data_IF_280873705605
#
_entry.id   IF_280873705605
#
_cell.length_a   1.000
_cell.length_b   1.000
_cell.length_c   1.000
_cell.angle_alpha   90.00
_cell.angle_beta   90.00
_cell.angle_gamma   90.00
#
_symmetry.space_group_name_H-M   'P 1'
#
loop_
_entity.id
_entity.type
_entity.pdbx_description
1 polymer ?
#
# COMPACT_ATOMS: atom_id res chain seq x y z
N UNK A 1 4.66 26.29 19.80
CA UNK A 1 4.67 27.60 18.58
C UNK A 1 4.92 27.29 17.36
N UNK A 2 3.19 26.88 16.64
CA UNK A 2 3.41 26.76 14.91
C UNK A 2 4.25 27.50 14.36
N UNK A 3 5.17 27.15 13.62
CA UNK A 3 5.86 27.92 12.64
C UNK A 3 5.66 28.76 11.67
N UNK A 4 4.37 28.19 11.27
CA UNK A 4 3.68 28.39 10.11
C UNK A 4 1.83 29.66 10.59
N UNK A 5 2.44 30.39 9.76
CA UNK A 5 0.68 31.20 9.82
C UNK A 5 -0.76 30.39 9.74
N UNK A 6 -1.96 30.57 10.48
CA UNK A 6 -2.64 29.65 10.48
C UNK A 6 -3.07 29.31 8.79
N UNK A 7 -3.51 30.39 7.84
CA UNK A 7 -3.82 29.87 6.61
C UNK A 7 -2.46 29.48 5.76
N UNK A 8 -1.56 29.25 6.47
CA UNK A 8 -0.31 28.51 5.16
C UNK A 8 -0.35 26.98 6.08
N UNK A 9 -0.64 27.06 7.46
CA UNK A 9 -1.00 25.28 7.34
C UNK A 9 -1.89 24.69 7.04
N UNK A 10 -3.45 25.11 6.94
CA UNK A 10 -4.80 24.84 6.01
C UNK A 10 -4.34 24.74 4.74
N UNK A 11 -3.52 25.11 4.26
CA UNK A 11 -3.34 24.84 2.83
C UNK A 11 -2.09 23.56 2.77
N UNK A 12 -0.88 23.56 3.76
CA UNK A 12 -0.14 22.77 3.69
C UNK A 12 -0.91 21.45 4.05
N UNK A 13 -1.59 21.52 4.83
CA UNK A 13 -3.15 20.25 5.18
C UNK A 13 -3.70 19.51 4.15
N UNK A 14 -4.48 20.38 3.39
CA UNK A 14 -4.89 20.44 2.29
C UNK A 14 -3.72 19.74 1.40
N UNK A 15 -2.70 20.32 0.73
CA UNK A 15 -1.91 19.50 -0.25
C UNK A 15 -1.52 18.16 0.03
N UNK A 16 -1.24 17.96 1.43
CA UNK A 16 -0.86 16.96 1.96
C UNK A 16 -1.87 15.55 1.79
N UNK A 17 -3.17 15.91 2.54
CA UNK A 17 -4.01 14.44 1.81
C UNK A 17 -4.38 14.88 0.46
N UNK A 18 -4.28 15.58 -0.43
CA UNK A 18 -4.68 15.54 -2.14
C UNK A 18 -3.24 14.46 -2.86
N UNK A 19 -1.91 14.80 -2.05
CA UNK A 19 -0.87 14.44 -1.68
C UNK A 19 -0.96 12.89 -1.77
N UNK A 20 -1.21 12.20 -0.38
CA UNK A 20 -1.40 10.85 -0.22
C UNK A 20 -2.23 10.56 -0.84
N UNK A 21 -3.51 11.03 -1.47
CA UNK A 21 -4.79 10.90 -2.49
C UNK A 21 -4.42 9.97 -3.93
N UNK A 22 -3.22 11.06 -4.80
CA UNK A 22 -3.02 10.71 -5.74
C UNK A 22 -1.43 10.03 -5.65
N UNK A 23 -0.82 9.52 -4.69
CA UNK A 23 0.36 8.64 -4.16
C UNK A 23 -0.49 7.37 -4.67
N UNK A 24 -1.78 7.29 -3.43
CA UNK A 24 -2.39 5.74 -3.74
C UNK A 24 -2.72 5.62 -5.00
N UNK A 25 -3.58 6.48 -5.46
CA UNK A 25 -4.11 6.21 -7.05
C UNK A 25 -3.06 5.94 -8.36
N UNK A 26 -1.75 7.04 -8.67
CA UNK A 26 -0.85 6.10 -8.79
C UNK A 26 0.24 5.05 -8.48
N UNK A 27 0.54 4.62 -7.40
CA UNK A 27 1.04 3.92 -6.74
C UNK A 27 0.58 2.48 -6.89
N UNK A 28 -0.77 2.42 -7.10
CA UNK A 28 -2.16 1.31 -7.27
C UNK A 28 -1.42 0.34 -8.60
N UNK A 29 -1.23 1.36 -10.04
CA UNK A 29 -0.65 0.16 -10.59
C UNK A 29 0.70 -0.41 -10.88
N UNK A 30 1.12 -0.39 -9.63
CA UNK A 30 2.69 -1.01 -9.34
C UNK A 30 2.17 -2.34 -8.65
N UNK A 31 1.04 -3.01 -8.23
CA UNK A 31 0.12 -3.72 -7.19
C UNK A 31 -0.11 -4.89 -7.96
N UNK A 32 -0.48 -5.99 -7.78
CA UNK A 32 -0.91 -7.10 -8.24
C UNK A 32 -2.69 -7.02 -8.41
N UNK A 33 -3.17 -6.58 -7.10
CA UNK A 33 -4.70 -5.78 -7.58
C UNK A 33 -4.72 -4.47 -7.07
N UNK A 34 -4.77 -3.51 -8.29
CA UNK A 34 -4.64 -2.08 -7.96
C UNK A 34 -6.31 -1.50 -7.37
N UNK A 35 -7.23 -2.33 -7.31
CA UNK A 35 -8.87 -1.61 -7.28
C UNK A 35 -8.64 -0.88 -5.59
N UNK A 36 -8.35 -1.56 -5.09
CA UNK A 36 -8.14 -1.23 -3.53
C UNK A 36 -8.14 0.05 -3.10
N UNK A 37 -6.34 0.07 -3.28
CA UNK A 37 -5.91 1.60 -3.15
C UNK A 37 -6.10 2.02 -4.23
N UNK A 38 -6.29 2.38 -5.36
CA UNK A 38 -6.92 3.46 -6.05
C UNK A 38 -8.43 3.43 -5.29
N UNK A 39 -9.41 3.01 -4.99
CA UNK A 39 -10.63 3.41 -4.90
C UNK A 39 -10.75 4.20 -3.11
N UNK A 40 -9.43 3.85 -2.19
CA UNK A 40 -9.29 4.23 -0.98
C UNK A 40 -8.55 6.35 -1.36
N UNK A 41 -7.72 5.94 -2.52
CA UNK A 41 -6.97 7.02 -2.84
C UNK A 41 -8.30 7.78 -3.60
N UNK A 42 -8.96 7.52 -4.55
CA UNK A 42 -10.31 8.43 -4.61
C UNK A 42 -11.10 8.71 -3.78
N UNK A 43 -11.57 8.26 -2.89
CA UNK A 43 -11.62 8.96 -1.48
C UNK A 43 -11.15 9.53 -0.88
N UNK A 44 -9.49 9.69 -0.88
CA UNK A 44 -8.94 10.82 0.32
C UNK A 44 -8.50 11.57 -0.91
N UNK A 45 -8.67 11.68 -2.31
CA UNK A 45 -8.49 12.50 -3.24
C UNK A 45 -9.80 13.68 -2.98
N UNK A 46 -10.94 12.88 -3.16
CA UNK A 46 -11.99 13.67 -3.19
C UNK A 46 -12.43 14.29 -1.98
N UNK A 47 -12.14 13.97 -0.66
CA UNK A 47 -12.29 14.62 0.50
C UNK A 47 -11.30 15.77 0.73
N UNK A 48 -9.43 15.72 0.09
CA UNK A 48 -9.26 17.08 0.41
C UNK A 48 -9.29 17.70 -0.71
N UNK A 49 -9.89 17.66 -2.49
CA UNK A 49 -10.30 18.60 -3.01
C UNK A 49 -12.00 19.11 -2.24
N UNK A 50 -12.89 18.68 -1.51
CA UNK A 50 -14.05 19.42 -0.94
C UNK A 50 -13.43 19.76 -0.20
N UNK A 51 -12.16 19.91 1.13
CA UNK A 51 -11.59 20.49 2.03
C UNK A 51 -10.73 21.76 1.30
N UNK A 52 -10.70 21.57 -0.03
CA UNK A 52 -9.82 23.09 -0.47
C UNK A 52 -10.63 23.80 -0.68
N UNK A 53 -12.40 23.15 -1.58
CA UNK A 53 -13.13 24.14 -1.76
C UNK A 53 -13.72 24.63 -0.30
N UNK A 54 -13.57 23.80 0.68
CA UNK A 54 -14.07 24.92 1.72
C UNK A 54 -13.25 25.68 2.39
N UNK A 55 -12.27 25.65 1.76
CA UNK A 55 -11.28 27.08 2.06
C UNK A 55 -11.84 28.49 1.63
N UNK A 56 -12.59 28.35 0.62
CA UNK A 56 -13.07 29.71 0.04
C UNK A 56 -14.74 29.74 0.65
N UNK A 57 -15.20 29.09 1.54
CA UNK A 57 -16.51 29.39 2.11
C UNK A 57 -16.05 31.00 3.26
N UNK A 58 -17.27 31.58 3.45
CA UNK A 58 -17.33 32.76 4.08
C UNK A 58 -17.16 32.46 5.71
N UNK A 59 -17.01 31.10 5.71
CA UNK A 59 -16.32 30.22 7.26
C UNK A 59 -15.00 29.28 6.56
N UNK A 60 -14.30 29.49 6.54
CA UNK A 60 -13.35 28.73 6.08
C UNK A 60 -13.18 26.97 6.97
N UNK A 61 -12.40 25.73 6.71
CA UNK A 61 -12.36 24.71 7.33
C UNK A 61 -11.19 24.81 8.89
N UNK A 62 -11.35 24.96 9.95
CA UNK A 62 -10.25 25.17 10.33
C UNK A 62 -9.14 24.26 10.30
N UNK A 63 -8.23 24.44 11.36
CA UNK A 63 -7.36 23.70 11.19
C UNK A 63 -7.63 22.33 12.14
N UNK A 64 -8.35 22.48 13.39
CA UNK A 64 -8.60 21.37 13.89
C UNK A 64 -9.75 20.53 13.20
N UNK A 65 -10.21 21.39 12.31
CA UNK A 65 -10.98 20.11 11.24
C UNK A 65 -10.64 19.54 10.55
N UNK A 66 -9.41 19.75 9.84
CA UNK A 66 -8.60 19.77 8.71
C UNK A 66 -7.89 17.85 9.99
N UNK A 67 -7.25 18.45 11.08
CA UNK A 67 -6.54 17.28 12.01
C UNK A 67 -7.62 16.19 12.13
N UNK A 68 -8.68 16.82 12.48
CA UNK A 68 -10.28 15.66 12.68
C UNK A 68 -10.51 14.86 11.67
N UNK A 69 -10.33 15.06 10.33
CA UNK A 69 -10.57 14.69 9.31
C UNK A 69 -9.64 13.27 8.94
N UNK A 70 -8.46 14.03 8.93
CA UNK A 70 -7.46 13.50 8.69
C UNK A 70 -7.02 12.30 10.28
N UNK A 71 -7.60 12.14 10.85
CA UNK A 71 -7.38 11.03 12.13
C UNK A 71 -8.41 10.11 11.50
N UNK A 72 -9.64 10.31 11.29
CA UNK A 72 -10.99 9.93 11.55
C UNK A 72 -10.65 8.97 10.15
N UNK A 73 -10.41 9.61 9.24
CA UNK A 73 -10.30 8.57 7.36
C UNK A 73 -8.75 8.37 8.05
N UNK A 74 -7.75 8.80 8.25
CA UNK A 74 -6.25 7.64 8.24
C UNK A 74 -6.22 6.44 9.56
N UNK A 75 -7.23 6.55 10.92
CA UNK A 75 -7.95 5.70 11.65
C UNK A 75 -8.43 4.61 10.35
N UNK A 76 -9.60 4.69 9.85
CA UNK A 76 -10.06 4.18 8.80
C UNK A 76 -9.36 3.33 8.36
N UNK A 77 -8.19 4.06 7.57
CA UNK A 77 -7.32 3.55 6.46
C UNK A 77 -6.43 2.40 7.37
N UNK A 78 -6.09 2.69 8.23
CA UNK A 78 -5.20 2.06 9.03
C UNK A 78 -5.61 0.50 9.34
N UNK A 79 -6.87 0.49 9.87
CA UNK A 79 -7.39 -0.71 10.14
C UNK A 79 -8.02 -1.41 8.67
N UNK A 80 -8.10 -1.24 7.57
CA UNK A 80 -8.54 -1.96 6.10
C UNK A 80 -7.44 -2.25 5.71
N UNK A 81 -5.88 -1.37 5.80
CA UNK A 81 -4.91 -1.42 5.57
C UNK A 81 -3.98 -2.52 5.94
N UNK A 82 -3.93 -2.94 7.57
CA UNK A 82 -3.49 -3.18 8.11
C UNK A 82 -4.09 -4.94 8.00
N UNK A 83 -4.99 -5.39 8.00
CA UNK A 83 -5.84 -6.25 7.42
C UNK A 83 -5.33 -6.77 5.69
N UNK A 84 -5.43 -5.55 5.27
CA UNK A 84 -5.07 -6.23 3.74
C UNK A 84 -3.83 -6.86 3.85
N UNK A 85 -2.57 -5.96 4.59
CA UNK A 85 -1.22 -5.96 4.19
C UNK A 85 -0.77 -7.45 5.50
N UNK A 86 -1.43 -7.61 6.37
CA UNK A 86 -1.08 -9.03 6.93
C UNK A 86 -1.99 -9.78 6.57
N UNK A 87 -2.94 -10.24 6.59
CA UNK A 87 -4.20 -11.29 6.31
C UNK A 87 -4.17 -11.42 4.86
N UNK A 88 -4.57 -10.89 4.09
CA UNK A 88 -4.77 -11.06 2.77
C UNK A 88 -3.54 -11.18 2.10
N UNK A 89 -2.61 -10.27 2.47
CA UNK A 89 -1.64 -9.89 1.60
C UNK A 89 -1.90 -10.01 0.15
N UNK A 90 -2.44 -8.71 -0.06
CA UNK A 90 -3.27 -8.22 -1.37
C UNK A 90 -2.68 -6.84 -1.83
N UNK A 91 -2.45 -6.12 -0.46
CA UNK A 91 -1.99 -4.48 -0.84
C UNK A 91 -1.09 -4.10 0.18
N UNK A 92 -0.20 -3.49 -0.02
CA UNK A 92 1.03 -2.53 0.76
C UNK A 92 0.89 -1.43 1.10
N UNK A 93 0.04 -0.38 -0.12
CA UNK A 93 0.52 1.03 0.25
C UNK A 93 -1.01 1.76 1.17
N UNK A 94 -2.08 0.72 1.40
CA UNK A 94 -3.33 1.50 2.23
C UNK A 94 -2.58 1.99 3.33
N UNK A 95 -1.73 0.77 4.36
CA UNK A 95 -1.42 1.19 5.59
C UNK A 95 -0.80 1.90 6.25
N UNK A 96 0.45 2.60 4.97
CA UNK A 96 1.36 2.77 5.62
C UNK A 96 0.95 4.86 5.03
N UNK A 97 0.36 4.64 4.10
CA UNK A 97 -0.27 6.13 3.73
C UNK A 97 -1.20 6.56 4.85
N UNK A 98 -2.58 5.34 5.00
CA UNK A 98 -3.37 6.01 6.07
C UNK A 98 -2.38 5.86 7.70
N UNK A 99 -1.78 5.71 7.76
CA UNK A 99 -0.57 5.91 8.86
C UNK A 99 -0.05 6.88 9.13
N UNK A 100 0.28 7.40 7.79
CA UNK A 100 0.83 8.92 8.22
C UNK A 100 -0.56 10.12 7.97
N UNK A 101 -1.13 9.74 7.41
CA UNK A 101 -3.10 10.58 7.81
C UNK A 101 -3.11 10.68 8.96
N UNK A 102 -3.13 9.41 9.78
CA UNK A 102 -3.13 9.21 11.28
C UNK A 102 -2.15 10.01 12.26
N UNK A 103 -0.90 10.24 12.01
CA UNK A 103 0.12 10.75 12.85
C UNK A 103 0.28 12.03 12.62
N UNK A 104 -0.22 12.41 11.13
CA UNK A 104 -0.56 13.76 11.29
C UNK A 104 -1.46 14.43 11.87
N UNK A 105 -3.11 13.69 11.78
CA UNK A 105 -4.00 14.28 12.72
C UNK A 105 -4.23 14.15 14.58
N UNK A 106 -3.86 13.35 14.60
CA UNK A 106 -3.71 12.79 15.81
C UNK A 106 -2.50 13.70 16.56
N UNK A 107 -1.43 13.86 15.95
CA UNK A 107 -0.28 14.43 16.35
C UNK A 107 -0.24 16.13 16.63
N UNK A 108 -1.19 16.55 15.73
CA UNK A 108 -1.43 18.09 15.06
C UNK A 108 -2.66 17.87 16.18
N UNK A 109 -3.26 17.42 16.59
CA UNK A 109 -4.45 17.77 17.77
C UNK A 109 -3.65 17.42 19.36
N UNK A 110 -2.54 16.53 19.65
CA UNK A 110 -2.25 16.13 20.70
C UNK A 110 -1.33 17.62 20.68
N UNK A 111 -0.35 18.15 19.87
CA UNK A 111 0.11 19.21 20.06
C UNK A 111 -0.86 20.63 20.64
N UNK A 112 -1.82 20.66 19.72
CA UNK A 112 -2.79 21.62 19.78
C UNK A 112 -3.56 21.74 21.57
N UNK A 113 -3.19 21.12 22.05
CA UNK A 113 -3.97 20.94 23.71
C UNK A 113 -2.75 20.81 24.21
N UNK A 114 -1.73 20.21 24.09
CA UNK A 114 -0.13 20.47 24.50
C UNK A 114 0.19 21.72 25.91
N UNK A 115 -0.12 22.41 25.67
CA UNK A 115 0.24 24.15 27.03
C UNK A 115 -1.05 23.54 27.57
N UNK A 116 -2.09 23.15 27.46
CA UNK A 116 -2.90 22.80 28.79
C UNK A 116 -2.57 21.64 29.59
N UNK A 117 -2.15 20.74 29.29
CA UNK A 117 -1.97 19.39 29.46
C UNK A 117 -0.89 19.43 31.43
N UNK A 118 -1.20 18.88 32.01
CA UNK A 118 -0.34 18.47 32.98
C UNK A 118 0.84 17.77 33.23
N UNK A 119 1.85 17.63 33.83
CA UNK A 119 3.45 17.00 33.64
C UNK A 119 3.12 15.81 32.79
N UNK A 120 2.27 14.85 34.28
CA UNK A 120 1.99 13.56 33.89
C UNK A 120 1.18 13.35 32.74
N UNK A 121 0.35 13.92 31.85
CA UNK A 121 -0.46 13.94 30.53
C UNK A 121 0.46 14.49 29.68
N UNK A 122 1.22 15.38 29.87
CA UNK A 122 2.68 15.63 28.23
C UNK A 122 3.50 14.30 28.49
N UNK A 123 3.78 13.40 28.95
CA UNK A 123 5.08 12.51 29.35
C UNK A 123 3.80 11.21 28.80
N UNK A 124 2.84 11.22 29.11
CA UNK A 124 1.66 10.08 28.24
C UNK A 124 1.75 10.36 26.65
N UNK A 125 1.56 11.57 26.23
CA UNK A 125 1.48 12.05 25.27
C UNK A 125 2.52 11.74 24.69
N UNK A 126 3.63 12.40 24.37
CA UNK A 126 5.11 12.03 24.47
C UNK A 126 5.38 10.66 24.20
N UNK A 127 5.18 9.78 25.08
CA UNK A 127 5.24 8.15 24.49
C UNK A 127 4.29 8.09 23.50
N UNK A 128 2.88 8.01 23.79
CA UNK A 128 1.72 7.93 22.76
C UNK A 128 2.42 8.30 21.37
N UNK A 129 3.20 9.49 21.28
CA UNK A 129 3.69 9.84 19.87
C UNK A 129 4.62 9.12 19.57
N UNK A 130 5.55 8.56 20.47
CA UNK A 130 6.71 8.20 20.10
C UNK A 130 6.34 6.38 19.77
N UNK A 131 5.55 5.89 20.64
CA UNK A 131 4.79 4.48 19.91
C UNK A 131 4.18 4.84 18.44
N UNK A 132 3.38 6.45 18.12
CA UNK A 132 2.70 6.27 16.83
C UNK A 132 4.00 6.63 15.68
N UNK A 133 5.10 7.25 15.63
CA UNK A 133 6.27 7.27 15.46
C UNK A 133 7.20 6.18 14.49
N UNK A 134 7.14 4.92 15.73
CA UNK A 134 7.84 3.45 15.55
C UNK A 134 6.47 2.59 14.96
N UNK A 135 5.57 2.94 15.17
CA UNK A 135 4.65 2.23 14.66
C UNK A 135 4.44 2.49 13.08
N UNK A 136 4.48 3.84 12.85
CA UNK A 136 4.56 4.15 11.40
C UNK A 136 5.89 3.80 10.70
N UNK A 137 6.86 3.79 11.07
CA UNK A 137 8.40 3.60 10.69
C UNK A 137 8.14 1.95 10.26
N UNK A 138 7.59 1.37 10.94
CA UNK A 138 7.34 -0.27 10.87
C UNK A 138 6.67 -0.48 9.61
N UNK A 139 5.46 0.39 9.56
CA UNK A 139 3.88 0.10 8.33
C UNK A 139 5.06 0.57 7.02
N UNK A 140 5.97 1.77 6.98
CA UNK A 140 6.94 1.64 5.81
C UNK A 140 7.70 0.85 5.49
N UNK A 141 8.55 0.20 6.61
CA UNK A 141 9.14 -0.57 5.97
C UNK A 141 8.64 -2.24 5.60
N UNK A 142 7.17 -2.51 6.56
CA UNK A 142 6.94 -3.95 6.40
C UNK A 142 5.93 -3.55 4.72
N UNK A 143 5.31 -2.36 4.70
CA UNK A 143 5.01 -1.97 3.64
C UNK A 143 5.18 -1.75 1.88
N UNK A 144 6.08 -0.85 2.13
CA UNK A 144 6.54 -0.20 0.97
C UNK A 144 7.86 -0.45 0.93
N UNK A 145 8.76 -1.01 1.37
CA UNK A 145 10.22 -1.92 1.63
C UNK A 145 10.39 -3.13 1.35
N UNK A 146 9.90 -3.56 2.01
CA UNK A 146 10.08 -5.05 2.15
C UNK A 146 8.76 -5.94 1.94
N UNK A 147 7.60 -5.13 1.71
CA UNK A 147 6.16 -5.49 1.39
C UNK A 147 6.57 -6.57 -0.20
N UNK A 148 6.96 -7.25 -0.10
CA UNK A 148 6.42 -8.53 -1.65
C UNK A 148 5.60 -9.39 -1.46
N UNK A 149 4.87 -9.40 -2.55
CA UNK A 149 3.71 -9.97 -2.61
C UNK A 149 3.90 -10.91 -3.70
N UNK A 150 4.61 -12.32 -3.65
CA UNK A 150 4.69 -13.40 -4.63
C UNK A 150 3.65 -13.89 -4.46
N UNK A 151 2.90 -14.30 -3.73
CA UNK A 151 1.34 -15.09 -3.37
C UNK A 151 0.39 -14.41 -4.01
N UNK A 152 0.20 -13.09 -4.29
CA UNK A 152 -0.54 -12.15 -4.78
C UNK A 152 -0.68 -11.72 -6.20
N UNK A 153 0.76 -11.52 -6.92
CA UNK A 153 1.32 -11.71 -7.94
C UNK A 153 1.12 -13.29 -8.90
N UNK A 154 1.05 -14.25 -8.14
CA UNK A 154 0.88 -15.42 -8.95
C UNK A 154 -0.54 -15.53 -8.66
N UNK A 155 -1.65 -15.29 -7.97
CA UNK A 155 -2.75 -14.97 -7.96
C UNK A 155 -3.47 -14.19 -9.55
N UNK A 156 -2.81 -13.09 -9.37
CA UNK A 156 -3.06 -11.93 -10.65
C UNK A 156 -2.62 -12.74 -11.73
N UNK A 157 -1.39 -13.52 -12.32
CA UNK A 157 -1.12 -14.34 -12.96
C UNK A 157 -2.32 -15.48 -13.45
N UNK A 158 -2.37 -16.19 -12.41
CA UNK A 158 -3.74 -17.11 -12.73
C UNK A 158 -4.95 -16.21 -13.48
N UNK A 159 -5.31 -15.07 -12.48
CA UNK A 159 -6.97 -14.35 -13.23
C UNK A 159 -6.65 -14.10 -14.46
N UNK A 160 -5.24 -13.81 -14.63
CA UNK A 160 -4.51 -13.18 -16.18
C UNK A 160 -4.81 -14.60 -16.89
N UNK A 161 -4.52 -15.51 -17.26
CA UNK A 161 -4.75 -16.79 -17.95
C UNK A 161 -5.72 -16.73 -17.81
N UNK A 162 -7.03 -16.98 -16.77
CA UNK A 162 -8.49 -17.29 -17.03
C UNK A 162 -9.44 -16.35 -18.09
N UNK A 163 -8.02 -14.79 -18.07
CA UNK A 163 -9.12 -13.97 -19.18
C UNK A 163 -8.86 -13.83 -20.35
N UNK A 164 -7.07 -14.77 -20.66
CA UNK A 164 -6.87 -15.07 -21.99
C UNK A 164 -5.57 -13.90 -22.22
N UNK A 165 -5.50 -13.33 -20.91
CA UNK A 165 -4.27 -12.39 -21.26
C UNK A 165 -2.86 -12.88 -20.97
N UNK A 166 -2.00 -13.71 -21.73
CA UNK A 166 -1.10 -14.29 -21.70
C UNK A 166 0.03 -13.62 -21.38
N UNK A 167 0.13 -12.10 -22.31
CA UNK A 167 1.66 -11.47 -22.71
C UNK A 167 1.01 -9.71 -22.34
N UNK A 168 1.85 -9.06 -22.24
CA UNK A 168 2.12 -7.88 -21.93
C UNK A 168 2.20 -7.51 -20.18
N UNK A 169 2.03 -5.84 -20.00
CA UNK A 169 2.42 -5.54 -18.51
C UNK A 169 1.46 -5.88 -17.45
N UNK A 170 0.36 -6.24 -17.86
CA UNK A 170 -0.62 -7.15 -17.19
C UNK A 170 -0.81 -8.80 -17.01
N UNK A 171 -0.45 -9.10 -18.10
CA UNK A 171 -0.70 -10.29 -18.58
C UNK A 171 -0.20 -11.43 -17.65
N UNK A 172 -0.38 -12.83 -17.85
CA UNK A 172 -0.13 -14.25 -17.10
C UNK A 172 1.89 -14.08 -16.72
N UNK A 173 2.52 -13.93 -18.14
CA UNK A 173 3.65 -14.12 -17.68
C UNK A 173 4.38 -13.06 -16.78
N UNK A 174 4.12 -11.87 -17.38
CA UNK A 174 4.82 -10.57 -16.20
C UNK A 174 4.42 -10.41 -14.68
N UNK A 175 2.91 -11.39 -14.22
CA UNK A 175 2.72 -11.66 -13.56
C UNK A 175 3.47 -12.72 -12.99
N UNK A 176 3.66 -13.65 -13.19
CA UNK A 176 4.25 -15.06 -12.78
C UNK A 176 5.97 -14.08 -12.68
N UNK A 177 6.36 -13.70 -13.28
CA UNK A 177 8.12 -12.99 -13.51
C UNK A 177 7.60 -12.17 -12.09
N UNK A 178 6.99 -11.37 -11.45
CA UNK A 178 7.35 -10.66 -10.48
C UNK A 178 6.52 -11.74 -9.34
N UNK A 179 5.89 -12.98 -9.62
CA UNK A 179 5.58 -13.38 -8.55
C UNK A 179 6.31 -14.34 -7.64
N UNK A 180 7.45 -14.63 -8.42
CA UNK A 180 9.01 -15.35 -7.25
C UNK A 180 9.39 -14.17 -6.65
N UNK A 181 10.04 -15.07 -5.53
CA UNK A 181 11.08 -14.52 -4.93
C UNK A 181 12.13 -14.73 -4.01
N UNK A 182 13.05 -14.65 -3.78
CA UNK A 182 14.36 -15.42 -3.09
C UNK A 182 13.99 -15.50 -1.55
N UNK A 183 13.24 -14.92 -1.13
CA UNK A 183 12.55 -14.58 0.66
C UNK A 183 12.06 -16.07 1.04
N UNK A 184 10.97 -16.27 -0.14
CA UNK A 184 9.77 -17.21 -0.34
C UNK A 184 10.10 -18.36 -1.40
N UNK A 185 11.25 -19.03 -1.05
CA UNK A 185 11.80 -19.94 -2.24
C UNK A 185 10.82 -21.08 -2.32
N UNK A 186 9.96 -21.59 -1.71
CA UNK A 186 8.87 -22.75 -1.60
C UNK A 186 8.02 -22.11 -2.52
N UNK A 187 7.46 -20.89 -2.51
CA UNK A 187 6.84 -20.68 -3.81
C UNK A 187 6.67 -20.78 -5.25
N UNK A 188 8.08 -20.24 -5.51
CA UNK A 188 9.34 -20.36 -6.74
C UNK A 188 8.69 -21.39 -7.69
N UNK A 189 8.31 -22.69 -7.55
CA UNK A 189 8.17 -23.79 -8.60
C UNK A 189 6.99 -23.71 -9.25
N UNK A 190 5.92 -22.81 -8.31
CA UNK A 190 4.93 -22.73 -8.66
C UNK A 190 4.75 -22.02 -10.15
N UNK A 191 5.38 -20.63 -10.13
CA UNK A 191 5.98 -19.83 -10.96
C UNK A 191 6.75 -20.21 -12.51
N UNK A 192 7.73 -20.51 -11.53
CA UNK A 192 8.65 -21.58 -12.46
C UNK A 192 7.62 -22.58 -13.53
N UNK A 193 6.72 -23.31 -13.14
CA UNK A 193 6.09 -24.43 -13.82
C UNK A 193 5.36 -23.64 -14.66
N UNK A 194 4.87 -22.82 -14.62
CA UNK A 194 3.46 -21.64 -15.00
C UNK A 194 4.35 -20.38 -16.12
N UNK A 195 5.84 -20.22 -16.37
CA UNK A 195 6.24 -19.60 -17.01
C UNK A 195 7.13 -20.46 -18.04
N UNK A 196 7.53 -21.60 -17.55
CA UNK A 196 7.81 -22.58 -18.47
C UNK A 196 7.31 -22.87 -19.55
N UNK A 197 5.92 -23.15 -19.08
CA UNK A 197 4.81 -23.60 -20.05
C UNK A 197 4.45 -22.44 -21.06
N UNK A 198 4.21 -21.45 -20.21
CA UNK A 198 3.36 -19.81 -20.56
C UNK A 198 4.40 -19.92 -21.84
N UNK A 199 5.63 -19.84 -21.74
CA UNK A 199 6.77 -19.90 -22.54
C UNK A 199 6.88 -20.16 -23.96
N UNK A 200 6.57 -21.61 -23.60
CA UNK A 200 6.15 -23.14 -24.46
C UNK A 200 4.77 -22.62 -25.45
N UNK A 201 3.79 -22.32 -24.95
CA UNK A 201 3.03 -21.91 -25.53
C UNK A 201 2.99 -20.67 -26.50
N UNK A 202 3.76 -19.66 -25.88
CA UNK A 202 3.97 -18.58 -27.44
C UNK A 202 4.75 -19.15 -27.87
N UNK A 203 5.89 -20.02 -28.00
CA UNK A 203 7.15 -20.63 -28.74
C UNK A 203 8.13 -19.81 -28.32
N UNK A 204 8.23 -19.35 -27.48
CA UNK A 204 9.96 -18.53 -26.81
C UNK A 204 10.51 -20.00 -26.30
N UNK A 205 11.09 -20.66 -26.79
CA UNK A 205 12.01 -22.04 -26.37
C UNK A 205 13.01 -21.43 -25.61
N UNK A 206 13.86 -20.63 -25.73
CA UNK A 206 14.72 -20.00 -24.51
C UNK A 206 14.51 -19.64 -23.52
N UNK A 207 13.11 -18.69 -23.27
CA UNK A 207 12.92 -18.36 -21.73
C UNK A 207 12.09 -19.76 -21.53
N UNK A 208 11.64 -20.51 -22.04
CA UNK A 208 11.26 -22.16 -21.71
C UNK A 208 12.19 -23.00 -21.41
N UNK A 209 13.22 -23.17 -21.48
CA UNK A 209 14.11 -23.48 -21.18
C UNK A 209 14.89 -23.04 -19.93
N UNK A 210 15.25 -22.00 -19.81
CA UNK A 210 15.50 -20.61 -18.18
C UNK A 210 14.84 -21.61 -17.40
N UNK A 211 13.15 -21.27 -17.92
CA UNK A 211 12.35 -21.51 -16.31
C UNK A 211 12.38 -22.97 -15.81
N UNK A 212 12.54 -23.97 -17.38
CA UNK A 212 12.59 -25.38 -16.70
C UNK A 212 14.02 -25.42 -16.04
N UNK A 213 15.04 -25.20 -16.22
CA UNK A 213 16.24 -25.56 -15.93
C UNK A 213 16.06 -24.76 -14.18
N UNK A 214 15.53 -23.55 -13.74
CA UNK A 214 15.10 -22.71 -12.86
C UNK A 214 14.20 -23.67 -11.60
N UNK A 215 13.50 -24.65 -12.58
CA UNK A 215 12.29 -25.44 -11.93
C UNK A 215 12.79 -27.05 -11.75
N UNK A 216 13.88 -27.63 -12.42
CA UNK A 216 14.72 -28.29 -11.82
C UNK A 216 15.65 -28.27 -11.04
N UNK A 217 16.09 -27.13 -10.64
CA UNK A 217 16.77 -26.91 -9.72
C UNK A 217 16.11 -26.60 -8.17
N UNK A 218 14.93 -26.50 -7.87
CA UNK A 218 14.10 -26.34 -7.29
C UNK A 218 13.03 -27.52 -6.94
N UNK A 219 13.99 -28.76 -7.79
CA UNK A 219 13.23 -30.24 -7.32
C UNK A 219 12.17 -30.74 -8.89
N UNK A 220 12.13 -29.91 -9.63
CA UNK A 220 11.08 -30.06 -10.89
C UNK A 220 9.32 -30.29 -10.24
N UNK A 221 8.92 -30.92 -11.68
CA UNK A 221 7.48 -30.32 -11.02
C UNK A 221 6.86 -31.39 -10.25
N UNK A 222 7.91 -32.31 -9.49
CA UNK A 222 7.48 -33.00 -7.92
C UNK A 222 7.24 -32.40 -7.14
N UNK A 223 8.00 -31.14 -7.16
CA UNK A 223 7.94 -29.99 -6.42
C UNK A 223 6.83 -29.15 -6.35
N UNK A 224 5.66 -29.55 -6.80
CA UNK A 224 4.34 -28.52 -7.47
C UNK A 224 3.05 -29.17 -7.00
N UNK A 225 2.30 -28.43 -6.64
CA UNK A 225 1.12 -28.82 -6.30
C UNK A 225 0.35 -29.39 -7.82
N UNK A 226 -0.03 -30.40 -7.67
CA UNK A 226 -0.96 -31.08 -9.05
C UNK A 226 -1.94 -29.87 -9.71
N UNK A 227 -2.26 -29.11 -9.11
CA UNK A 227 -3.18 -28.02 -9.22
C UNK A 227 -2.73 -27.18 -9.92
N UNK A 228 -1.46 -26.49 -10.29
CA UNK A 228 -0.72 -26.04 -10.84
C UNK A 228 0.00 -26.59 -12.18
N UNK A 229 -0.27 -28.04 -12.41
CA UNK A 229 0.64 -28.34 -13.39
C UNK A 229 -0.82 -28.68 -14.51
#
# INVERSE_FOLDING_TARGET
>A
MLLFEQDSLRWILVAFECLIGLVLILGSKSQPFPLPSRRFGWIVLSIGLLLALGQFAPRPVSVLGHLSVLTAIGSFGLLVGIHHLIRTRREVLIAPFSGFMFCVGVGGLMVTTWADLNTFEQWSGFLALVVLGGGQTWLVFRGLLIGRLPLAWSQAGMVALQRGFIDGPTGAISCFEKGWDAEEEHLNPMAYVALHRLNLFIGNGEKATEWLDALNDVGGEKGVAPEWI
#
